data_IF_423532440121
#
_entry.id   IF_423532440121
#
_cell.length_a   1.000
_cell.length_b   1.000
_cell.length_c   1.000
_cell.angle_alpha   90.00
_cell.angle_beta   90.00
_cell.angle_gamma   90.00
#
_symmetry.space_group_name_H-M   'P 1'
#
loop_
_entity.id
_entity.type
_entity.pdbx_description
1 polymer ?
#
# COMPACT_ATOMS: atom_id res chain seq x y z
N UNK A 1 -13.34 -2.75 37.62
CA UNK A 1 -13.77 -1.12 37.98
C UNK A 1 -12.97 -0.05 37.47
N UNK A 2 -13.38 1.04 37.28
CA UNK A 2 -12.52 1.95 36.99
C UNK A 2 -12.40 2.92 37.61
N UNK A 3 -10.83 3.72 38.33
CA UNK A 3 -11.09 4.82 39.56
C UNK A 3 -10.31 5.66 38.86
N UNK A 4 -10.64 6.76 38.69
CA UNK A 4 -10.12 7.92 38.34
C UNK A 4 -9.58 8.68 39.47
N UNK A 5 -8.30 9.49 39.51
CA UNK A 5 -7.75 9.77 40.62
C UNK A 5 -7.32 11.68 40.02
N UNK A 6 -7.81 12.59 40.71
CA UNK A 6 -7.76 13.95 40.25
C UNK A 6 -6.14 14.22 41.26
N UNK A 7 -5.12 15.11 40.58
CA UNK A 7 -3.87 15.63 41.51
C UNK A 7 -3.71 16.96 41.26
N UNK A 8 -3.31 17.89 41.70
CA UNK A 8 -2.94 19.25 42.13
C UNK A 8 -2.42 19.68 40.81
N UNK A 9 -2.06 19.28 39.92
CA UNK A 9 -1.26 19.77 38.68
C UNK A 9 -1.83 19.67 37.12
N UNK A 10 -3.02 19.15 37.42
CA UNK A 10 -3.63 18.61 36.30
C UNK A 10 -3.70 17.57 35.05
N UNK A 11 -3.00 17.03 36.35
CA UNK A 11 -2.79 15.35 35.05
C UNK A 11 -3.74 14.27 35.74
N UNK A 12 -4.43 13.72 34.37
CA UNK A 12 -5.13 12.72 34.55
C UNK A 12 -4.65 11.22 34.54
N UNK A 13 -4.75 10.74 35.56
CA UNK A 13 -4.38 9.17 35.81
C UNK A 13 -5.86 8.48 35.04
N UNK A 14 -5.93 7.55 34.62
CA UNK A 14 -7.01 6.53 34.55
C UNK A 14 -6.07 5.06 34.98
N UNK A 15 -6.95 4.43 35.96
CA UNK A 15 -6.61 3.10 36.66
C UNK A 15 -7.99 2.60 36.29
N UNK A 16 -7.34 1.32 34.76
CA UNK A 16 -8.10 0.28 34.58
C UNK A 16 -8.08 -1.37 35.66
N UNK A 17 -8.51 -1.06 36.43
CA UNK A 17 -8.31 -2.90 36.81
C UNK A 17 -9.07 -3.96 36.56
N UNK A 18 -8.69 -4.66 36.06
CA UNK A 18 -9.15 -6.25 35.25
C UNK A 18 -8.89 -6.79 36.39
N UNK A 19 -9.89 -7.53 36.54
CA UNK A 19 -9.78 -9.25 37.14
C UNK A 19 -9.20 -9.88 36.42
N UNK A 20 -7.75 -10.21 36.64
CA UNK A 20 -7.43 -11.24 35.84
C UNK A 20 -7.82 -12.79 35.52
N UNK A 21 -8.74 -13.45 36.69
CA UNK A 21 -9.16 -14.62 36.95
C UNK A 21 -10.12 -14.58 35.72
N UNK A 22 -10.76 -13.45 35.08
CA UNK A 22 -11.77 -13.72 34.05
C UNK A 22 -11.25 -13.43 32.75
N UNK A 23 -9.90 -12.74 32.61
CA UNK A 23 -9.03 -12.70 31.50
C UNK A 23 -8.46 -14.20 30.91
N UNK A 24 -7.79 -14.67 31.76
CA UNK A 24 -7.32 -16.22 31.77
C UNK A 24 -8.01 -16.87 30.54
N UNK A 25 -9.39 -17.29 30.65
CA UNK A 25 -10.33 -17.84 29.48
C UNK A 25 -10.47 -17.38 27.57
N UNK A 26 -9.62 -16.81 27.53
CA UNK A 26 -9.44 -16.05 25.75
C UNK A 26 -10.89 -15.50 25.71
N UNK A 27 -11.20 -14.60 26.45
CA UNK A 27 -12.40 -13.60 26.30
C UNK A 27 -11.48 -12.48 25.60
N UNK A 28 -11.51 -11.74 24.81
CA UNK A 28 -11.75 -10.07 24.54
C UNK A 28 -12.80 -9.46 25.19
N UNK A 29 -11.98 -8.47 25.86
CA UNK A 29 -12.76 -7.38 26.13
C UNK A 29 -12.21 -5.96 25.17
N UNK A 30 -13.82 -5.82 24.50
CA UNK A 30 -13.85 -4.44 23.83
C UNK A 30 -14.15 -3.58 24.99
N UNK A 31 -13.14 -2.65 25.47
CA UNK A 31 -13.97 -1.09 25.66
C UNK A 31 -13.72 -0.12 25.35
N UNK A 32 -14.51 0.99 25.20
CA UNK A 32 -14.39 2.49 24.87
C UNK A 32 -14.18 3.35 25.83
N UNK A 33 -13.12 4.07 25.89
CA UNK A 33 -12.97 5.15 26.46
C UNK A 33 -12.99 6.39 25.81
N UNK A 34 -14.47 6.90 26.70
CA UNK A 34 -14.64 8.11 26.47
C UNK A 34 -13.96 9.54 27.29
N UNK A 35 -13.14 9.95 27.03
CA UNK A 35 -12.98 11.13 27.70
C UNK A 35 -13.83 12.45 26.76
N UNK A 36 -14.67 13.17 28.03
CA UNK A 36 -15.37 14.44 27.38
C UNK A 36 -15.30 15.24 28.80
N UNK A 37 -15.02 16.63 28.52
CA UNK A 37 -15.08 18.11 29.16
C UNK A 37 -17.05 18.13 29.16
N UNK A 38 -17.78 18.03 28.81
CA UNK A 38 -18.84 18.00 28.98
C UNK A 38 -19.63 17.93 30.37
N UNK A 39 -20.02 18.75 30.76
CA UNK A 39 -21.08 18.32 32.25
C UNK A 39 -22.44 17.61 32.20
N UNK A 40 -22.96 17.81 30.92
CA UNK A 40 -24.22 17.20 31.03
C UNK A 40 -24.79 15.87 30.12
N UNK A 41 -23.31 14.51 30.25
CA UNK A 41 -23.98 13.42 29.46
C UNK A 41 -24.85 13.18 30.53
N UNK A 42 -25.97 12.57 29.75
CA UNK A 42 -27.38 12.47 30.40
C UNK A 42 -26.62 10.32 30.43
N UNK A 43 -26.58 9.75 31.65
CA UNK A 43 -25.97 8.23 32.00
C UNK A 43 -26.96 7.17 31.37
N UNK A 44 -27.55 7.59 29.91
CA UNK A 44 -28.74 6.40 29.81
C UNK A 44 -28.30 6.26 28.29
N UNK A 45 -27.31 5.47 28.14
CA UNK A 45 -26.63 4.67 26.99
C UNK A 45 -27.65 3.09 26.95
N UNK A 46 -28.78 3.31 26.13
CA UNK A 46 -29.26 2.12 25.27
C UNK A 46 -28.71 1.81 24.43
N UNK A 47 -28.08 0.81 24.82
CA UNK A 47 -27.79 0.00 23.51
C UNK A 47 -28.78 -0.78 23.05
N UNK A 48 -28.58 -0.55 20.99
CA UNK A 48 -29.41 -0.97 20.81
C UNK A 48 -29.65 -1.98 20.76
N UNK A 49 -30.68 -2.97 21.07
CA UNK A 49 -30.99 -4.35 20.84
C UNK A 49 -30.96 -4.85 19.62
N UNK A 50 -30.80 -5.47 19.11
CA UNK A 50 -30.50 -6.77 17.98
C UNK A 50 -32.22 -6.46 17.25
N UNK A 51 -31.70 -5.94 15.50
CA UNK A 51 -32.41 -5.81 14.17
C UNK A 51 -32.63 -6.57 13.82
N UNK A 52 -33.93 -7.24 13.85
CA UNK A 52 -34.50 -8.97 12.92
C UNK A 52 -33.84 -8.03 11.38
N UNK A 53 -33.77 -9.12 10.83
CA UNK A 53 -33.66 -8.78 9.10
C UNK A 53 -35.00 -9.07 8.70
N UNK A 54 -35.36 -8.22 7.82
CA UNK A 54 -36.16 -7.86 6.77
C UNK A 54 -35.79 -6.81 5.58
N UNK A 55 -35.57 -7.60 4.87
CA UNK A 55 -35.80 -7.25 3.40
C UNK A 55 -36.18 -5.67 3.47
N UNK A 56 -34.77 -4.69 2.69
CA UNK A 56 -35.23 -4.13 1.47
C UNK A 56 -33.80 -4.11 0.88
N UNK A 57 -33.92 -4.52 -0.36
CA UNK A 57 -32.84 -4.18 -1.55
C UNK A 57 -32.91 -2.80 -1.72
N UNK A 58 -31.48 -2.13 -0.73
CA UNK A 58 -31.37 -0.86 -1.55
C UNK A 58 -29.74 -0.98 -2.15
N UNK A 59 -29.65 -0.74 -2.92
CA UNK A 59 -28.14 -0.45 -4.35
C UNK A 59 -26.98 -0.16 -3.20
N UNK A 60 -26.06 -0.70 -3.08
CA UNK A 60 -24.85 -0.42 -2.25
C UNK A 60 -23.81 -0.28 -2.98
N UNK A 61 -23.88 0.35 -4.12
CA UNK A 61 -22.77 0.66 -5.15
C UNK A 61 -22.56 2.24 -5.32
N UNK A 62 -21.95 2.92 -4.19
CA UNK A 62 -21.10 4.00 -4.26
C UNK A 62 -21.42 4.95 -2.88
N UNK A 63 -20.29 4.82 -2.08
CA UNK A 63 -19.61 5.21 -1.11
C UNK A 63 -20.52 5.11 0.09
N UNK A 64 -19.50 4.30 0.94
CA UNK A 64 -19.58 3.77 2.14
C UNK A 64 -19.19 5.35 2.61
N UNK A 65 -19.92 5.91 3.29
CA UNK A 65 -19.66 7.58 4.39
C UNK A 65 -18.33 6.36 4.97
N UNK A 66 -17.32 7.17 4.80
CA UNK A 66 -16.03 6.98 5.75
C UNK A 66 -16.63 7.39 7.00
N UNK A 67 -16.41 5.60 7.74
CA UNK A 67 -17.00 6.13 8.88
C UNK A 67 -15.99 6.27 9.86
N UNK A 68 -16.60 6.63 11.10
CA UNK A 68 -15.40 7.14 12.16
C UNK A 68 -14.10 6.67 11.96
N UNK A 69 -13.88 5.60 12.00
CA UNK A 69 -13.12 4.58 11.89
C UNK A 69 -12.13 4.82 11.13
N UNK A 70 -12.30 5.35 9.79
CA UNK A 70 -11.18 5.59 8.77
C UNK A 70 -10.68 7.16 8.96
N UNK A 71 -11.42 8.02 9.65
CA UNK A 71 -10.64 9.61 10.15
C UNK A 71 -10.16 8.96 11.22
N UNK A 72 -9.65 8.15 12.06
CA UNK A 72 -8.87 7.77 12.97
C UNK A 72 -8.11 7.11 12.36
N UNK A 73 -7.57 6.35 11.39
CA UNK A 73 -6.71 5.39 10.83
C UNK A 73 -6.26 6.19 10.16
N UNK A 74 -6.16 7.50 9.68
CA UNK A 74 -5.82 8.53 8.77
C UNK A 74 -5.13 9.58 10.11
N UNK A 75 -5.54 9.57 11.05
CA UNK A 75 -4.81 10.31 11.87
C UNK A 75 -4.03 9.93 12.69
N UNK A 76 -3.85 8.11 12.94
CA UNK A 76 -3.10 7.42 13.20
C UNK A 76 -1.81 7.14 12.42
N UNK A 77 -2.16 7.66 10.89
CA UNK A 77 -0.76 7.32 9.89
C UNK A 77 0.19 8.78 10.06
N UNK A 78 -0.62 10.04 10.56
CA UNK A 78 0.44 11.27 10.62
C UNK A 78 0.67 11.28 12.28
N UNK A 79 0.67 9.92 13.39
CA UNK A 79 0.65 10.44 14.70
C UNK A 79 2.30 9.57 14.61
N UNK A 80 2.97 10.47 15.03
CA UNK A 80 4.47 10.49 15.90
C UNK A 80 4.90 9.89 16.76
N UNK A 81 3.91 9.97 17.83
CA UNK A 81 3.86 9.47 19.17
C UNK A 81 3.71 7.83 19.84
N UNK A 82 2.86 7.64 18.61
CA UNK A 82 2.50 6.01 18.83
C UNK A 82 2.86 5.23 18.39
N UNK A 83 4.10 5.40 16.95
CA UNK A 83 4.76 4.54 16.39
C UNK A 83 5.43 3.64 16.88
N UNK A 84 5.51 2.73 16.05
CA UNK A 84 6.89 1.37 17.21
C UNK A 84 7.13 0.95 16.03
N UNK A 85 7.65 1.13 14.91
CA UNK A 85 8.30 0.68 13.87
C UNK A 85 8.43 1.82 12.90
N UNK A 86 9.22 1.44 12.24
CA UNK A 86 9.91 2.14 10.64
C UNK A 86 10.74 1.65 9.86
N UNK A 87 10.45 1.98 8.43
CA UNK A 87 10.81 1.42 7.86
C UNK A 87 11.83 2.40 6.89
N UNK A 88 12.92 1.55 6.47
CA UNK A 88 14.49 2.42 5.93
C UNK A 88 14.36 2.08 4.69
N UNK A 89 14.25 3.03 3.69
CA UNK A 89 14.23 2.48 1.91
C UNK A 89 16.06 2.69 1.71
N UNK A 90 16.74 1.47 1.59
CA UNK A 90 18.10 1.58 1.36
C UNK A 90 17.98 1.77 -0.45
N UNK A 91 17.44 1.19 -1.44
CA UNK A 91 17.30 1.13 -2.72
C UNK A 91 16.58 2.58 -3.18
N UNK A 92 15.89 3.09 -2.57
CA UNK A 92 15.35 4.27 -3.36
C UNK A 92 16.89 5.90 -2.82
N UNK A 93 17.46 6.20 -4.32
CA UNK A 93 18.28 6.94 -4.23
C UNK A 93 17.39 8.27 -3.41
N UNK A 94 16.60 9.11 -4.07
CA UNK A 94 15.92 10.09 -3.83
C UNK A 94 15.44 10.66 -1.92
N UNK A 95 15.30 8.97 -1.45
CA UNK A 95 14.73 8.87 -0.33
C UNK A 95 15.47 8.04 0.62
N UNK A 96 16.52 8.26 0.50
CA UNK A 96 17.77 7.26 1.35
C UNK A 96 18.01 8.37 2.61
N UNK A 97 18.00 7.67 3.45
CA UNK A 97 17.77 7.24 4.88
C UNK A 97 16.25 8.65 5.68
N UNK A 98 15.17 8.56 4.72
CA UNK A 98 13.97 8.47 5.13
C UNK A 98 13.33 7.23 5.84
N UNK A 99 13.22 7.72 6.84
CA UNK A 99 11.98 6.38 7.38
C UNK A 99 10.57 6.38 7.45
N UNK A 100 9.96 5.75 6.77
CA UNK A 100 8.20 5.98 7.35
C UNK A 100 7.67 5.44 8.48
N UNK A 101 7.29 5.94 9.55
CA UNK A 101 7.09 5.34 10.51
C UNK A 101 5.15 4.51 10.21
N UNK A 102 5.15 3.76 11.25
CA UNK A 102 4.25 2.85 11.27
C UNK A 102 3.94 2.21 12.51
N UNK A 103 2.46 1.68 12.70
CA UNK A 103 2.18 0.80 13.94
C UNK A 103 2.13 -0.62 13.56
N UNK A 104 2.69 -1.07 14.44
CA UNK A 104 2.87 -2.46 14.18
C UNK A 104 1.71 -3.41 14.41
N UNK A 105 0.55 -2.99 15.23
CA UNK A 105 -0.74 -3.11 15.89
C UNK A 105 -1.60 -3.44 14.54
N UNK A 106 -1.46 -2.55 13.51
CA UNK A 106 -2.76 -2.69 12.28
C UNK A 106 -1.72 -3.47 11.17
N UNK A 107 -0.06 -3.48 11.38
CA UNK A 107 0.55 -4.23 10.08
C UNK A 107 0.43 -5.78 10.25
N UNK A 108 0.36 -5.93 11.81
CA UNK A 108 0.66 -7.45 12.15
C UNK A 108 -0.64 -7.74 11.69
N UNK A 109 -2.28 -7.04 11.11
CA UNK A 109 -3.08 -7.71 10.67
C UNK A 109 -2.75 -8.92 9.37
N UNK A 110 -1.82 -8.68 8.55
CA UNK A 110 -1.54 -9.15 7.39
C UNK A 110 -0.23 -9.97 7.51
N UNK A 111 -0.62 -11.17 7.09
CA UNK A 111 0.65 -12.26 7.96
C UNK A 111 2.02 -12.11 6.88
N UNK A 112 2.07 -11.31 5.93
CA UNK A 112 3.39 -11.87 5.06
C UNK A 112 4.01 -9.98 5.91
N UNK A 113 3.50 -9.07 6.41
CA UNK A 113 3.99 -8.03 7.41
C UNK A 113 3.90 -8.61 8.88
N UNK A 114 3.10 -9.24 9.36
CA UNK A 114 3.75 -9.69 10.28
C UNK A 114 4.99 -10.61 10.66
N UNK A 115 5.10 -11.61 9.78
CA UNK A 115 6.55 -12.81 9.46
C UNK A 115 7.55 -11.31 9.15
N UNK A 116 7.29 -10.61 8.67
CA UNK A 116 8.51 -9.31 8.09
C UNK A 116 9.19 -8.66 9.69
N UNK A 117 8.22 -8.09 10.20
CA UNK A 117 7.79 -7.46 11.71
C UNK A 117 8.61 -8.30 12.77
N UNK A 118 8.26 -9.68 12.78
CA UNK A 118 8.87 -10.87 13.89
C UNK A 118 10.35 -11.15 13.50
N UNK A 119 10.51 -11.32 12.32
CA UNK A 119 11.57 -11.82 11.39
C UNK A 119 12.73 -10.52 12.04
N UNK A 120 12.10 -9.09 11.84
CA UNK A 120 13.02 -7.79 12.13
C UNK A 120 13.40 -7.75 13.38
N UNK A 121 12.20 -8.00 14.84
CA UNK A 121 12.89 -8.23 16.08
C UNK A 121 13.43 -9.24 16.27
N UNK A 122 13.59 -10.24 15.72
CA UNK A 122 14.61 -11.21 15.89
C UNK A 122 15.87 -10.88 16.00
N UNK A 123 15.97 -10.38 14.63
CA UNK A 123 17.45 -9.71 13.78
C UNK A 123 17.73 -8.39 15.02
N UNK A 124 17.04 -7.55 15.49
CA UNK A 124 17.36 -6.42 16.38
C UNK A 124 17.31 -6.63 17.80
N UNK A 125 16.61 -7.62 18.27
CA UNK A 125 17.02 -8.53 19.75
C UNK A 125 18.63 -8.67 19.79
N UNK A 126 19.13 -9.40 18.70
CA UNK A 126 20.55 -10.11 18.28
C UNK A 126 21.56 -8.85 18.43
N UNK A 127 21.39 -7.22 18.23
CA UNK A 127 22.53 -6.39 18.27
C UNK A 127 22.25 -5.75 19.15
N UNK A 128 21.85 -6.25 20.24
CA UNK A 128 22.15 -6.20 21.34
C UNK A 128 22.26 -4.43 21.77
N UNK A 129 20.76 -3.83 22.26
CA UNK A 129 21.27 -2.34 23.21
C UNK A 129 20.16 -1.13 22.60
N UNK A 130 19.59 -1.15 21.54
CA UNK A 130 19.23 -0.29 20.76
C UNK A 130 17.47 0.13 21.56
N UNK A 131 17.19 1.45 22.44
CA UNK A 131 16.19 1.53 23.01
C UNK A 131 15.41 2.09 21.97
N UNK A 132 14.54 1.52 21.29
CA UNK A 132 13.84 2.38 20.09
C UNK A 132 12.61 2.05 19.01
N UNK A 133 12.64 2.47 17.87
CA UNK A 133 11.41 1.84 17.32
C UNK A 133 11.85 0.54 16.68
N UNK A 134 11.52 -0.42 16.37
CA UNK A 134 11.99 -1.62 15.11
C UNK A 134 12.10 -1.18 13.65
N UNK A 135 13.08 -1.13 13.34
CA UNK A 135 13.87 -0.67 12.37
C UNK A 135 13.69 -1.98 11.24
N UNK A 136 12.76 -1.50 10.35
CA UNK A 136 13.24 -2.69 8.85
C UNK A 136 13.64 -2.16 7.76
N UNK A 137 14.87 -2.75 7.35
CA UNK A 137 15.29 -1.93 5.86
C UNK A 137 14.48 -3.05 4.75
N UNK A 138 13.84 -1.61 3.84
CA UNK A 138 13.60 -2.08 2.72
C UNK A 138 14.68 -1.78 1.41
N UNK A 139 14.68 -2.90 0.56
CA UNK A 139 15.03 -3.17 -0.61
C UNK A 139 14.93 -3.10 -1.95
N UNK A 140 13.51 -3.34 -1.71
CA UNK A 140 12.87 -4.13 -3.18
C UNK A 140 12.47 -2.59 -3.57
N UNK A 141 11.36 -1.83 -2.81
CA UNK A 141 10.17 -1.32 -3.25
C UNK A 141 10.80 0.41 -2.78
N UNK A 142 10.66 1.40 -3.38
CA UNK A 142 10.32 2.58 -3.43
C UNK A 142 9.77 2.99 -1.79
N UNK A 143 9.98 3.98 -1.64
CA UNK A 143 9.50 4.51 -0.32
C UNK A 143 8.14 5.26 -0.71
N UNK A 144 7.77 5.85 -2.20
CA UNK A 144 6.40 6.22 -2.83
C UNK A 144 5.26 4.97 -2.41
N UNK A 145 6.10 3.88 -3.43
CA UNK A 145 5.02 2.24 -3.49
C UNK A 145 4.61 2.12 -2.32
N UNK A 146 5.74 1.80 -1.30
CA UNK A 146 5.33 0.95 0.08
C UNK A 146 4.54 1.80 0.87
N UNK A 147 4.49 3.40 1.02
CA UNK A 147 3.72 4.62 1.55
C UNK A 147 2.28 4.51 0.80
N UNK A 148 2.07 3.68 -0.40
CA UNK A 148 0.81 4.13 -1.12
C UNK A 148 0.07 2.59 -0.26
N UNK A 149 1.02 1.13 -0.46
CA UNK A 149 0.19 0.31 0.22
C UNK A 149 -0.12 0.54 2.11
N UNK A 150 0.75 1.10 2.39
CA UNK A 150 0.52 1.36 4.02
C UNK A 150 -0.51 2.02 4.09
N UNK A 151 -0.65 3.10 3.36
CA UNK A 151 -2.08 4.04 3.29
C UNK A 151 -3.31 2.59 2.98
N UNK A 152 -3.39 1.94 2.22
CA UNK A 152 -4.48 0.94 1.95
C UNK A 152 -4.68 0.03 3.34
N UNK A 153 -3.74 -0.69 3.92
CA UNK A 153 -3.66 -1.32 5.20
C UNK A 153 -4.17 -0.48 5.96
N UNK A 154 -4.13 0.90 5.93
CA UNK A 154 -5.11 1.50 7.22
C UNK A 154 -6.55 1.99 6.93
N UNK A 155 -6.95 2.45 5.66
CA UNK A 155 -7.59 2.82 5.09
C UNK A 155 -8.82 2.20 4.07
N UNK A 156 -7.99 0.45 3.96
CA UNK A 156 -8.93 0.16 2.82
C UNK A 156 -9.18 1.50 1.07
N UNK A 157 -8.53 2.34 1.46
CA UNK A 157 -8.90 3.17 0.18
C UNK A 157 -7.59 3.04 -0.78
N UNK A 158 -7.25 3.04 -1.79
CA UNK A 158 -6.55 3.02 -3.20
C UNK A 158 -6.11 4.47 -3.08
N UNK A 159 -4.57 4.85 -3.13
CA UNK A 159 -4.29 6.47 -3.34
C UNK A 159 -2.51 5.99 -3.76
N UNK A 160 -2.46 6.51 -5.47
CA UNK A 160 -1.59 6.56 -6.09
C UNK A 160 -0.99 7.39 -5.87
N UNK A 161 -1.09 8.70 -5.57
CA UNK A 161 -0.63 9.67 -5.44
C UNK A 161 -0.01 9.95 -3.49
N UNK A 162 0.88 9.91 -3.32
CA UNK A 162 1.56 10.49 -2.38
C UNK A 162 1.84 11.53 -1.59
N UNK A 163 1.19 11.82 -0.09
CA UNK A 163 0.59 12.86 0.13
C UNK A 163 1.45 12.88 1.75
N UNK A 164 2.46 13.51 1.44
CA UNK A 164 4.04 13.49 2.89
C UNK A 164 3.27 13.83 3.89
N UNK A 165 2.41 14.69 4.02
CA UNK A 165 1.94 15.55 4.92
C UNK A 165 0.79 14.47 5.70
N UNK A 166 0.61 13.07 5.20
CA UNK A 166 -0.37 12.05 6.10
C UNK A 166 0.65 11.12 6.73
N UNK A 167 1.43 10.83 6.85
CA UNK A 167 2.57 10.40 6.93
C UNK A 167 3.49 10.56 8.13
N UNK A 168 3.68 10.17 9.08
CA UNK A 168 4.78 10.04 10.07
C UNK A 168 5.97 9.48 9.71
N UNK A 169 7.08 10.87 9.38
CA UNK A 169 8.32 10.17 8.95
C UNK A 169 9.48 10.27 10.23
N UNK A 170 10.30 9.84 10.37
CA UNK A 170 11.71 10.08 11.13
C UNK A 170 12.51 10.59 9.65
N UNK A 171 13.01 11.99 10.14
CA UNK A 171 14.27 12.74 9.32
C UNK A 171 15.26 11.95 10.53
N UNK A 172 16.72 11.03 9.96
CA UNK A 172 17.34 11.18 10.73
C UNK A 172 18.48 12.10 10.13
N UNK A 173 18.72 13.06 11.07
CA UNK A 173 19.26 14.20 10.89
C UNK A 173 19.38 15.09 9.71
N UNK A 174 18.54 15.95 9.45
CA UNK A 174 19.27 17.22 8.21
C UNK A 174 20.11 16.43 7.30
N UNK A 175 19.72 16.05 6.26
CA UNK A 175 20.64 15.98 5.48
C UNK A 175 21.18 16.95 4.72
N UNK A 176 22.23 17.36 5.11
CA UNK A 176 23.02 18.46 4.66
C UNK A 176 23.43 18.47 3.14
N UNK A 177 22.77 18.52 2.60
CA UNK A 177 23.16 17.80 0.45
C UNK A 177 23.94 19.09 0.56
N UNK A 178 25.20 18.82 -0.09
CA UNK A 178 26.55 19.75 -0.39
C UNK A 178 25.88 19.75 -1.89
N UNK A 179 25.36 20.80 -2.95
CA UNK A 179 25.01 20.68 -3.87
C UNK A 179 26.34 21.43 -4.72
N UNK A 180 27.24 20.42 -5.31
CA UNK A 180 28.23 20.84 -5.67
C UNK A 180 28.08 21.03 -7.30
N UNK A 181 28.08 22.82 -7.48
CA UNK A 181 27.71 23.07 -8.74
C UNK A 181 28.77 22.74 -9.87
N UNK A 182 28.76 21.81 -10.80
CA UNK A 182 29.59 21.04 -11.57
C UNK A 182 30.51 21.86 -12.91
N UNK A 183 29.64 23.21 -12.92
CA UNK A 183 29.74 24.12 -14.00
C UNK A 183 30.94 25.56 -13.29
N UNK A 184 30.48 25.70 -12.00
CA UNK A 184 31.30 26.76 -10.87
C UNK A 184 32.33 25.94 -10.02
N UNK A 185 32.57 25.02 -10.03
CA UNK A 185 33.51 23.94 -9.06
C UNK A 185 32.79 24.24 -7.96
N UNK A 186 32.02 25.43 -7.31
CA UNK A 186 31.83 25.84 -5.91
C UNK A 186 31.24 24.81 -5.43
N UNK A 187 31.09 24.56 -3.84
CA UNK A 187 30.12 24.16 -3.04
C UNK A 187 28.97 25.20 -2.33
N UNK A 188 28.23 25.07 -3.01
CA UNK A 188 26.99 26.35 -3.04
C UNK A 188 26.80 25.84 -1.09
N UNK A 189 26.16 26.54 -0.45
CA UNK A 189 25.96 26.78 1.36
C UNK A 189 25.20 25.89 1.39
N UNK A 190 25.12 25.17 2.61
CA UNK A 190 24.48 23.96 3.10
C UNK A 190 22.68 24.40 3.08
N UNK A 191 22.45 23.73 2.15
CA UNK A 191 20.83 24.27 1.68
C UNK A 191 20.52 22.78 2.91
N UNK A 192 19.07 23.50 3.60
CA UNK A 192 18.86 22.58 4.59
C UNK A 192 17.30 22.54 3.65
N UNK A 193 17.50 21.44 2.83
CA UNK A 193 17.01 20.51 1.96
C UNK A 193 16.08 19.37 2.38
N UNK A 194 14.90 18.85 2.75
CA UNK A 194 14.07 17.74 2.92
C UNK A 194 13.35 17.48 1.69
N UNK A 195 13.07 16.13 1.43
CA UNK A 195 12.56 15.28 -0.15
C UNK A 195 11.19 15.51 0.22
N UNK A 196 11.01 15.55 1.35
CA UNK A 196 9.28 15.66 2.15
C UNK A 196 8.88 17.47 1.73
N UNK A 197 9.48 18.11 1.26
CA UNK A 197 9.04 19.74 1.67
C UNK A 197 8.33 19.59 0.15
N UNK A 198 7.04 20.74 0.48
CA UNK A 198 6.12 21.06 -0.44
C UNK A 198 6.54 21.42 -1.83
N UNK A 199 7.54 21.82 -1.62
CA UNK A 199 8.34 22.88 -2.52
C UNK A 199 9.70 22.02 -3.27
N UNK A 200 10.16 20.75 -2.67
CA UNK A 200 10.95 19.72 -3.48
C UNK A 200 10.80 19.98 -4.55
N UNK A 201 11.27 20.24 -5.30
CA UNK A 201 11.60 19.83 -7.25
C UNK A 201 11.74 18.34 -6.77
N UNK A 202 11.98 17.42 -5.95
CA UNK A 202 11.71 15.87 -6.32
C UNK A 202 10.56 15.64 -5.36
N UNK A 203 9.55 15.60 -5.88
CA UNK A 203 8.25 15.29 -5.92
C UNK A 203 8.75 13.71 -5.91
N UNK A 204 7.25 12.81 -4.56
CA UNK A 204 7.63 11.53 -5.23
C UNK A 204 7.50 11.41 -6.59
N UNK A 205 7.49 10.46 -7.06
CA UNK A 205 6.86 9.99 -8.83
C UNK A 205 5.44 9.26 -8.19
N UNK A 206 4.27 9.46 -8.92
CA UNK A 206 3.11 8.95 -8.83
C UNK A 206 3.48 7.30 -9.07
N UNK A 207 2.82 6.81 -7.89
CA UNK A 207 3.11 5.05 -7.95
C UNK A 207 1.88 4.58 -9.23
N UNK A 208 2.36 3.44 -9.89
CA UNK A 208 2.04 3.23 -11.22
C UNK A 208 1.34 1.96 -10.23
N UNK A 209 0.30 1.89 -11.32
CA UNK A 209 -1.05 0.17 -10.50
C UNK A 209 0.13 -1.17 -11.27
N UNK A 210 0.92 -0.84 -11.81
CA UNK A 210 2.53 -2.06 -11.87
C UNK A 210 3.00 -2.12 -10.67
N UNK A 211 3.85 -0.80 -10.40
CA UNK A 211 3.90 -0.64 -8.61
C UNK A 211 3.54 -1.41 -7.33
N UNK A 212 1.72 -1.25 -7.54
CA UNK A 212 0.79 -1.15 -6.19
C UNK A 212 0.86 -3.00 -6.77
N UNK A 213 0.57 -3.60 -7.96
CA UNK A 213 0.45 -5.03 -8.31
C UNK A 213 1.60 -5.56 -7.70
N UNK A 214 2.64 -5.53 -8.13
CA UNK A 214 4.22 -6.07 -7.51
C UNK A 214 4.42 -6.21 -5.98
N UNK A 215 4.36 -5.17 -5.28
CA UNK A 215 3.95 -4.60 -3.79
C UNK A 215 2.93 -5.53 -3.10
N UNK A 216 1.65 -5.48 -3.83
CA UNK A 216 0.76 -5.89 -3.19
C UNK A 216 0.49 -7.66 -2.87
N UNK A 217 1.25 -8.37 -4.55
CA UNK A 217 1.01 -9.50 -4.79
C UNK A 217 2.56 -10.02 -3.53
N UNK A 218 3.80 -8.91 -3.51
CA UNK A 218 4.77 -9.53 -2.43
C UNK A 218 4.51 -9.58 -0.71
N UNK A 219 3.37 -8.83 -0.62
CA UNK A 219 2.91 -8.85 0.89
C UNK A 219 1.52 -9.57 0.62
N UNK A 220 0.91 -10.28 0.09
CA UNK A 220 -0.30 -10.56 0.30
C UNK A 220 -1.50 -10.42 0.25
N UNK A 221 -2.05 -9.12 -0.34
CA UNK A 221 -2.64 -8.48 0.10
C UNK A 221 -3.65 -8.18 -0.94
N UNK A 222 -4.39 -9.47 -1.22
CA UNK A 222 -5.10 -10.07 -2.27
C UNK A 222 -6.39 -9.09 -2.77
N UNK A 223 -7.07 -8.15 -1.94
CA UNK A 223 -8.20 -7.17 -2.91
C UNK A 223 -7.31 -6.46 -3.36
N UNK A 224 -6.31 -5.64 -2.79
CA UNK A 224 -5.49 -4.64 -3.61
C UNK A 224 -4.99 -5.03 -4.66
N UNK A 225 -4.49 -6.13 -4.29
CA UNK A 225 -3.80 -7.14 -5.75
C UNK A 225 -4.61 -7.19 -6.67
N UNK A 226 -5.85 -8.07 -6.70
CA UNK A 226 -6.90 -8.03 -7.35
C UNK A 226 -7.72 -6.90 -8.29
N UNK A 227 -7.77 -5.94 -7.44
CA UNK A 227 -7.77 -4.76 -7.95
C UNK A 227 -6.96 -4.09 -8.52
N UNK A 228 -5.86 -4.23 -8.64
CA UNK A 228 -4.50 -3.69 -9.18
C UNK A 228 -4.27 -4.11 -10.21
N UNK A 229 -4.99 -5.69 -10.51
CA UNK A 229 -4.80 -6.57 -11.74
C UNK A 229 -5.86 -6.06 -12.71
N UNK A 230 -6.98 -5.62 -12.24
CA UNK A 230 -8.08 -5.33 -13.12
C UNK A 230 -7.31 -3.74 -13.55
N UNK A 231 -7.12 -2.68 -13.29
CA UNK A 231 -6.55 -2.01 -13.61
C UNK A 231 -5.71 -1.72 -14.21
N UNK A 232 -4.65 -2.54 -14.40
CA UNK A 232 -3.59 -2.62 -15.26
C UNK A 232 -4.09 -3.67 -16.53
N UNK A 233 -4.51 -4.86 -16.79
CA UNK A 233 -5.41 -5.33 -17.77
C UNK A 233 -6.60 -4.51 -18.38
N UNK A 234 -6.91 -3.28 -17.49
CA UNK A 234 -8.24 -2.26 -18.32
C UNK A 234 -7.20 -0.85 -19.11
N UNK A 235 -5.95 -0.86 -18.57
CA UNK A 235 -5.15 -0.15 -19.15
C UNK A 235 -4.12 -0.62 -20.68
N UNK A 236 -4.62 -1.54 -20.59
CA UNK A 236 -3.72 -2.53 -22.28
C UNK A 236 -4.10 -1.49 -23.25
N UNK A 237 -3.25 -1.29 -23.66
CA UNK A 237 -3.20 -0.18 -24.87
C UNK A 237 -2.11 -0.42 -26.27
N UNK A 238 -2.45 0.07 -27.47
CA UNK A 238 -1.23 -0.24 -28.56
C UNK A 238 0.45 0.48 -28.27
N UNK A 239 -0.37 1.64 -27.12
CA UNK A 239 1.47 2.19 -26.71
C UNK A 239 1.95 1.49 -25.79
N UNK A 240 1.04 0.39 -24.69
CA UNK A 240 2.19 -0.20 -23.62
C UNK A 240 1.84 -1.42 -23.89
N UNK A 241 1.31 -2.30 -24.82
CA UNK A 241 0.92 -3.76 -24.73
C UNK A 241 2.31 -4.78 -24.55
N UNK A 242 3.29 -4.19 -25.41
CA UNK A 242 4.24 -4.71 -25.54
C UNK A 242 5.14 -4.52 -24.11
N UNK A 243 5.13 -3.63 -23.35
CA UNK A 243 5.88 -3.09 -22.26
C UNK A 243 5.36 -4.24 -21.33
N UNK A 244 3.95 -3.89 -20.77
CA UNK A 244 3.78 -4.31 -20.51
C UNK A 244 3.24 -5.95 -20.37
N UNK A 245 3.79 -6.54 -21.74
CA UNK A 245 3.61 -8.58 -21.66
C UNK A 245 5.25 -8.47 -21.01
N UNK A 246 6.62 -7.81 -21.17
CA UNK A 246 7.35 -8.18 -20.67
C UNK A 246 7.54 -7.91 -19.74
N UNK A 247 7.05 -6.53 -18.87
CA UNK A 247 7.07 -5.65 -17.44
C UNK A 247 7.03 -6.55 -16.52
N UNK A 248 5.43 -7.21 -16.98
CA UNK A 248 4.30 -7.40 -15.98
C UNK A 248 3.65 -8.95 -16.83
N UNK A 249 3.70 -9.54 -17.90
CA UNK A 249 2.97 -10.12 -18.43
C UNK A 249 3.69 -11.70 -17.58
N UNK A 250 5.66 -11.48 -17.52
CA UNK A 250 6.16 -12.33 -17.16
C UNK A 250 5.81 -13.21 -15.35
N UNK A 251 4.99 -11.53 -14.99
CA UNK A 251 5.05 -12.77 -13.64
C UNK A 251 3.31 -13.18 -12.86
N UNK A 252 2.39 -12.15 -13.61
CA UNK A 252 1.15 -12.13 -13.63
C UNK A 252 0.46 -12.40 -14.99
N UNK A 253 -0.23 -13.90 -15.23
CA UNK A 253 -0.50 -14.72 -16.23
C UNK A 253 -1.82 -14.31 -17.06
N UNK A 254 -2.40 -13.41 -15.59
CA UNK A 254 -3.89 -12.64 -16.43
C UNK A 254 -3.27 -11.27 -17.10
N UNK A 255 -2.58 -10.57 -16.79
CA UNK A 255 -1.62 -9.88 -17.62
C UNK A 255 -1.37 -10.25 -19.46
N UNK A 256 -0.17 -11.33 -19.23
CA UNK A 256 -0.12 -11.72 -20.29
C UNK A 256 -1.03 -12.18 -21.55
N UNK A 257 -1.89 -13.21 -20.88
CA UNK A 257 -3.11 -13.49 -21.93
C UNK A 257 -4.12 -12.19 -22.23
N UNK A 258 -3.98 -11.55 -21.34
CA UNK A 258 -5.00 -10.17 -21.94
C UNK A 258 -3.84 -9.63 -23.31
N UNK A 259 -2.79 -9.10 -23.05
CA UNK A 259 -1.86 -8.56 -23.68
C UNK A 259 -1.44 -9.37 -24.95
N UNK A 260 -1.65 -10.51 -24.68
CA UNK A 260 -1.26 -11.14 -26.06
C UNK A 260 -2.80 -11.65 -27.49
N UNK A 261 -4.09 -10.97 -25.87
CA UNK A 261 -5.14 -11.03 -26.73
C UNK A 261 -5.34 -9.98 -27.47
N UNK A 262 -5.27 -8.90 -26.71
CA UNK A 262 -4.95 -7.66 -27.71
C UNK A 262 -3.99 -7.52 -28.44
N UNK A 263 -3.42 -8.01 -28.15
CA UNK A 263 -1.99 -8.27 -29.56
C UNK A 263 -2.20 -8.87 -30.52
N UNK A 264 -2.91 -10.23 -30.34
CA UNK A 264 -3.63 -10.62 -31.78
C UNK A 264 -4.68 -9.87 -32.44
N UNK A 265 -5.32 -9.40 -31.78
CA UNK A 265 -6.41 -8.43 -32.45
C UNK A 265 -6.50 -7.22 -33.14
N UNK A 266 -4.74 -6.75 -32.39
CA UNK A 266 -4.38 -5.48 -33.33
C UNK A 266 -3.18 -5.49 -33.58
N UNK A 267 -2.37 -6.96 -34.40
CA UNK A 267 -1.38 -6.47 -34.41
C UNK A 267 -0.84 -5.75 -36.19
N UNK A 268 -2.01 -6.36 -36.86
CA UNK A 268 -2.03 -5.94 -38.28
C UNK A 268 -1.53 -4.41 -37.55
N UNK A 269 -2.54 -3.44 -37.33
CA UNK A 269 -2.57 -2.43 -37.00
C UNK A 269 -0.94 -1.72 -36.30
N UNK A 270 -0.45 -2.72 -35.10
CA UNK A 270 0.79 -2.49 -34.53
C UNK A 270 2.03 -2.85 -35.38
N UNK A 271 1.95 -3.66 -36.19
CA UNK A 271 3.26 -4.11 -37.45
C UNK A 271 3.20 -2.64 -38.41
N UNK A 272 1.95 -1.49 -38.56
CA UNK A 272 2.19 -1.04 -39.96
C UNK A 272 2.94 -0.15 -39.80
N UNK A 273 2.87 0.55 -41.07
CA UNK A 273 4.58 1.33 -41.08
C UNK A 273 6.35 0.30 -40.99
N UNK A 274 5.80 -0.82 -40.74
CA UNK A 274 6.92 -1.41 -40.64
C UNK A 274 7.93 -1.74 -39.57
N UNK A 275 7.19 -1.15 -38.49
CA UNK A 275 8.01 -1.22 -37.07
C UNK A 275 7.27 -2.52 -36.82
N UNK A 276 8.67 -2.92 -36.21
CA UNK A 276 8.81 -4.40 -35.08
C UNK A 276 8.34 -3.97 -33.85
N UNK A 277 6.73 -4.13 -33.30
CA UNK A 277 6.42 -3.99 -31.88
C UNK A 277 7.46 -4.75 -30.73
N UNK A 278 7.92 -5.71 -30.99
CA UNK A 278 9.15 -6.27 -30.15
C UNK A 278 10.75 -5.95 -30.29
N UNK A 279 10.78 -5.15 -31.53
CA UNK A 279 12.21 -4.59 -31.74
C UNK A 279 12.97 -4.16 -30.01
N UNK A 280 12.49 -3.03 -29.24
CA UNK A 280 12.81 -2.98 -27.87
C UNK A 280 13.45 -3.79 -27.15
N UNK A 281 12.88 -5.61 -27.38
CA UNK A 281 13.01 -6.21 -26.37
C UNK A 281 13.58 -7.54 -26.85
N UNK A 282 14.10 -7.53 -28.14
CA UNK A 282 15.17 -8.54 -28.87
C UNK A 282 15.92 -9.42 -28.43
N UNK A 283 16.57 -8.48 -26.96
CA UNK A 283 17.66 -9.03 -26.37
C UNK A 283 17.04 -9.56 -25.02
N UNK A 284 15.93 -9.46 -25.02
CA UNK A 284 15.28 -9.92 -23.74
C UNK A 284 15.17 -11.60 -24.08
N UNK A 285 15.33 -12.23 -22.88
CA UNK A 285 15.35 -13.65 -22.83
C UNK A 285 13.97 -14.61 -23.21
N UNK A 286 12.95 -13.88 -22.71
CA UNK A 286 11.79 -14.25 -23.14
C UNK A 286 10.98 -13.61 -24.37
N UNK A 287 11.67 -12.74 -24.98
CA UNK A 287 11.55 -12.16 -26.68
C UNK A 287 10.79 -13.37 -27.36
N UNK A 288 11.57 -13.97 -27.42
CA UNK A 288 11.36 -15.25 -29.01
C UNK A 288 10.34 -16.07 -28.34
N UNK A 289 10.14 -16.53 -27.15
CA UNK A 289 8.64 -17.38 -26.22
C UNK A 289 7.39 -16.12 -26.77
N UNK A 290 7.77 -15.02 -26.29
CA UNK A 290 6.66 -14.42 -26.30
C UNK A 290 5.78 -13.87 -27.74
N UNK A 291 6.33 -13.55 -28.72
CA UNK A 291 6.11 -13.83 -30.22
C UNK A 291 5.77 -15.03 -30.77
N UNK A 292 6.61 -16.02 -30.50
CA UNK A 292 6.13 -16.78 -30.59
C UNK A 292 4.02 -17.62 -30.05
N UNK A 293 3.71 -17.31 -28.87
CA UNK A 293 2.82 -17.10 -27.70
C UNK A 293 2.05 -16.32 -29.16
N UNK A 294 2.48 -14.58 -29.16
CA UNK A 294 1.64 -13.69 -29.91
C UNK A 294 0.97 -14.49 -31.69
N UNK A 295 2.11 -15.29 -31.97
CA UNK A 295 1.81 -15.58 -32.79
C UNK A 295 0.92 -16.88 -33.10
N UNK A 296 0.97 -17.53 -31.94
CA UNK A 296 -0.17 -19.02 -31.46
C UNK A 296 -1.57 -18.31 -31.11
N UNK A 297 -1.54 -16.96 -30.33
CA UNK A 297 -2.88 -16.39 -30.38
C UNK A 297 -3.80 -15.88 -31.50
N UNK A 298 -2.84 -15.34 -31.95
CA UNK A 298 -3.10 -14.98 -33.97
C UNK A 298 -4.04 -16.01 -34.38
N UNK A 299 -3.26 -17.31 -34.46
CA UNK A 299 -3.79 -18.69 -35.19
C UNK A 299 -5.34 -19.46 -34.59
N UNK A 300 -5.63 -18.76 -33.07
CA UNK A 300 -6.99 -19.59 -32.74
C UNK A 300 -8.01 -18.87 -33.66
N UNK A 301 -9.49 -19.28 -33.35
CA UNK A 301 -10.09 -18.42 -33.76
C UNK A 301 -10.94 -17.67 -32.50
N UNK A 302 -10.93 -16.50 -33.51
CA UNK A 302 -11.71 -15.54 -32.93
C UNK A 302 -13.17 -15.94 -30.92
N UNK A 303 -13.67 -16.62 -32.30
CA UNK A 303 -15.25 -17.91 -31.06
C UNK A 303 -14.68 -18.52 -30.07
N UNK A 304 -13.27 -19.09 -30.05
CA UNK A 304 -12.82 -19.47 -28.62
C UNK A 304 -11.78 -18.97 -28.11
N UNK A 305 -11.17 -17.68 -28.58
CA UNK A 305 -10.59 -17.09 -27.41
C UNK A 305 -11.69 -15.72 -26.47
N UNK A 306 -12.53 -15.75 -26.99
CA UNK A 306 -13.82 -14.58 -26.08
C UNK A 306 -14.34 -15.64 -25.18
N UNK A 307 -14.41 -16.83 -25.18
CA UNK A 307 -14.63 -17.86 -24.41
C UNK A 307 -13.60 -18.01 -23.05
N UNK A 308 -12.33 -17.26 -23.28
CA UNK A 308 -11.38 -17.32 -22.71
C UNK A 308 -11.58 -16.13 -21.65
N UNK A 309 -11.70 -15.25 -22.06
CA UNK A 309 -11.74 -14.06 -21.87
C UNK A 309 -13.08 -13.61 -20.65
N UNK A 310 -13.50 -13.76 -21.09
CA UNK A 310 -15.48 -14.03 -20.33
C UNK A 310 -14.80 -14.89 -19.11
N UNK A 311 -14.54 -15.68 -19.00
CA UNK A 311 -14.47 -16.64 -17.80
C UNK A 311 -12.82 -15.52 -17.09
N UNK A 312 -12.07 -15.70 -17.71
CA UNK A 312 -11.17 -14.65 -16.90
C UNK A 312 -11.85 -13.21 -16.16
N UNK A 313 -12.86 -12.40 -16.96
CA UNK A 313 -12.78 -11.42 -16.24
C UNK A 313 -14.30 -11.42 -14.99
N UNK A 314 -14.86 -12.94 -15.84
CA UNK A 314 -15.43 -12.94 -14.78
C UNK A 314 -15.40 -14.18 -13.72
N UNK A 315 -14.07 -14.42 -13.36
CA UNK A 315 -13.33 -14.60 -12.35
C UNK A 315 -12.93 -13.24 -11.25
N UNK A 316 -13.02 -12.18 -12.01
CA UNK A 316 -12.34 -11.38 -11.52
C UNK A 316 -13.87 -10.76 -10.53
N UNK A 317 -14.99 -10.82 -11.55
CA UNK A 317 -16.09 -10.39 -10.90
C UNK A 317 -17.08 -10.82 -9.79
N UNK A 318 -16.34 -12.31 -9.28
CA UNK A 318 -17.54 -12.90 -8.44
C UNK A 318 -16.47 -12.58 -7.30
N UNK A 319 -15.63 -11.91 -7.14
CA UNK A 319 -14.51 -11.82 -5.83
C UNK A 319 -14.91 -10.16 -5.37
N UNK A 320 -16.03 -9.52 -5.59
CA UNK A 320 -16.57 -8.33 -5.21
C UNK A 320 -17.96 -8.73 -4.30
#
# INVERSE_FOLDING_TARGET
MAKATLYEDMTFHVYLTVPVDKATRGKMYDFEIVLTTQSTLSRTFKMPLSVDPAVDEVDESAAIKAGPSLAIMKTLLADRHSVDTQFIFTADKTCANVGLWAHRSILSRYQAMDDLIKKSLKEQVAREGDIGPLTIRMEKFSLATFACLVYYLYTGTIKRTMDTSQFAFSQQDKAVVVIKDETTGRTKDRIHWSPLDADSSWKMKDVTWTDLLFISEYFGVKDLRDECLREVVESIKDSNVVELLFEVGCFFEKVKDAGLDYLADNMESMCDEGKDPFENYRDHKECHAMMLDAMRYKSIPVSRRQKHLASTIRSLQICN
#
